data_IF_771928172646
#
_entry.id   IF_771928172646
#
_cell.length_a   1.000
_cell.length_b   1.000
_cell.length_c   1.000
_cell.angle_alpha   90.00
_cell.angle_beta   90.00
_cell.angle_gamma   90.00
#
_symmetry.space_group_name_H-M   'P 1'
#
loop_
_entity.id
_entity.type
_entity.pdbx_description
1 polymer ?
#
# COMPACT_ATOMS: atom_id res chain seq x y z
N UNK A 1 -11.66 -14.46 -7.43
CA UNK A 1 -10.98 -16.00 -7.73
C UNK A 1 -9.82 -15.33 -7.36
N UNK A 2 -9.61 -15.87 -6.11
CA UNK A 2 -7.93 -15.80 -5.25
C UNK A 2 -6.81 -16.71 -6.22
N UNK A 3 -5.77 -15.76 -6.35
CA UNK A 3 -4.10 -16.32 -6.67
C UNK A 3 -3.33 -16.50 -5.95
N UNK A 4 -2.21 -16.55 -5.62
CA UNK A 4 -1.49 -16.03 -4.70
C UNK A 4 -0.44 -15.37 -5.73
N UNK A 5 0.00 -14.49 -4.90
CA UNK A 5 0.47 -12.65 -4.84
C UNK A 5 2.14 -13.47 -6.07
N UNK A 6 2.79 -13.98 -5.61
CA UNK A 6 3.76 -14.06 -6.29
C UNK A 6 3.47 -14.57 -7.89
N UNK A 7 2.73 -15.09 -7.86
CA UNK A 7 1.69 -16.07 -9.45
C UNK A 7 0.99 -14.65 -10.48
N UNK A 8 0.95 -13.58 -9.49
CA UNK A 8 -0.01 -12.24 -10.41
C UNK A 8 1.54 -12.23 -11.52
N UNK A 9 0.82 -11.66 -12.77
CA UNK A 9 1.57 -11.42 -14.24
C UNK A 9 1.97 -9.89 -13.92
N UNK A 10 3.13 -9.05 -14.26
CA UNK A 10 3.61 -7.98 -13.87
C UNK A 10 3.09 -7.02 -13.96
N UNK A 11 2.04 -7.29 -15.38
CA UNK A 11 1.57 -6.34 -15.79
C UNK A 11 -0.23 -6.17 -14.90
N UNK A 12 -0.19 -6.63 -14.13
CA UNK A 12 -1.32 -6.55 -13.06
C UNK A 12 -1.49 -5.59 -12.09
N UNK A 13 -2.59 -4.91 -12.03
CA UNK A 13 -3.16 -3.74 -11.59
C UNK A 13 -2.80 -4.03 -9.77
N UNK A 14 -2.25 -2.84 -9.01
CA UNK A 14 -2.29 -2.76 -7.79
C UNK A 14 -2.63 -1.81 -7.14
N UNK A 15 -3.23 -1.78 -6.09
CA UNK A 15 -3.28 -0.86 -4.64
C UNK A 15 -2.62 -0.92 -3.84
N UNK A 16 -1.58 -0.39 -3.40
CA UNK A 16 -1.04 -0.38 -2.39
C UNK A 16 -1.62 1.01 -0.84
N UNK A 17 -1.83 0.06 0.24
CA UNK A 17 -2.47 0.58 1.25
C UNK A 17 -1.45 0.36 2.65
N UNK A 18 -1.17 1.77 3.18
CA UNK A 18 -0.31 1.90 4.54
C UNK A 18 -1.53 1.55 5.46
N UNK A 19 -0.80 1.45 6.47
CA UNK A 19 -2.00 1.49 7.66
C UNK A 19 -1.30 2.13 8.59
N UNK A 20 -2.38 3.33 9.09
CA UNK A 20 -1.86 4.46 10.06
C UNK A 20 -1.07 3.78 11.51
N UNK A 21 -1.01 2.28 11.48
CA UNK A 21 0.42 1.81 12.58
C UNK A 21 0.85 0.52 12.15
N UNK A 22 1.61 -0.33 12.82
CA UNK A 22 2.24 -1.56 12.35
C UNK A 22 1.08 -2.33 13.42
N UNK A 23 0.74 -3.92 12.68
CA UNK A 23 -0.43 -4.62 13.43
C UNK A 23 0.53 -5.78 13.70
N UNK A 24 -0.39 -6.16 14.63
CA UNK A 24 0.72 -7.40 15.21
C UNK A 24 0.22 -8.86 14.61
N UNK A 25 0.85 -10.28 14.74
CA UNK A 25 0.25 -11.33 14.36
C UNK A 25 -0.58 -11.74 14.09
N UNK A 26 -1.64 -11.68 15.40
CA UNK A 26 -3.41 -11.72 15.48
C UNK A 26 -3.85 -10.55 14.68
N UNK A 27 -3.78 -9.41 14.98
CA UNK A 27 -4.14 -8.62 13.60
C UNK A 27 -3.72 -8.97 12.58
N UNK A 28 -2.67 -9.27 12.01
CA UNK A 28 -2.45 -9.93 10.93
C UNK A 28 -3.37 -11.15 10.65
N UNK A 29 -3.35 -12.19 11.02
CA UNK A 29 -4.26 -13.11 10.98
C UNK A 29 -5.50 -13.00 10.75
N UNK A 30 -5.88 -11.77 11.69
CA UNK A 30 -7.87 -11.08 11.15
C UNK A 30 -7.47 -10.52 9.93
N UNK A 31 -6.66 -10.00 9.05
CA UNK A 31 -6.76 -9.06 7.73
C UNK A 31 -6.65 -10.38 6.70
N UNK A 32 -5.97 -11.69 6.92
CA UNK A 32 -5.44 -12.32 5.69
C UNK A 32 -7.17 -13.23 5.84
N UNK A 33 -7.64 -13.69 6.97
CA UNK A 33 -8.68 -13.61 7.00
C UNK A 33 -9.81 -12.96 6.40
N UNK A 34 -9.86 -11.81 6.43
CA UNK A 34 -10.80 -10.81 6.08
C UNK A 34 -10.85 -10.61 4.36
N UNK A 35 -9.20 -10.26 3.91
CA UNK A 35 -8.85 -10.59 2.66
C UNK A 35 -9.15 -11.72 1.69
N UNK A 36 -8.56 -12.72 2.33
CA UNK A 36 -8.80 -14.10 1.39
C UNK A 36 -10.41 -14.02 1.59
N UNK A 37 -11.35 -14.20 2.18
CA UNK A 37 -12.71 -14.26 2.07
C UNK A 37 -13.25 -13.34 0.80
N UNK A 38 -13.14 -12.21 0.93
CA UNK A 38 -13.06 -11.04 -0.16
C UNK A 38 -12.50 -11.01 -1.00
N UNK A 39 -11.14 -11.41 -1.62
CA UNK A 39 -10.50 -11.64 -2.90
C UNK A 39 -10.91 -13.36 -3.42
N UNK A 40 -11.64 -13.96 -2.56
CA UNK A 40 -12.54 -15.35 -3.67
C UNK A 40 -13.61 -14.76 -3.68
N UNK A 41 -14.16 -14.10 -3.30
CA UNK A 41 -15.37 -13.52 -4.19
C UNK A 41 -15.86 -12.24 -4.93
N UNK A 42 -14.69 -11.43 -4.80
CA UNK A 42 -14.35 -10.50 -5.56
C UNK A 42 -14.75 -10.46 -7.01
N UNK A 43 -15.43 -9.86 -7.36
CA UNK A 43 -16.55 -9.78 -8.78
C UNK A 43 -16.67 -8.35 -9.05
N UNK A 44 -16.71 -7.89 -10.75
CA UNK A 44 -17.29 -6.91 -11.24
C UNK A 44 -18.58 -7.22 -11.97
N UNK A 45 -19.54 -7.06 -11.66
CA UNK A 45 -20.59 -6.98 -12.74
C UNK A 45 -20.99 -8.36 -12.72
N UNK A 46 -21.17 -9.29 -11.21
CA UNK A 46 -20.92 -10.99 -11.34
C UNK A 46 -19.56 -11.97 -12.12
N UNK A 47 -19.00 -10.82 -13.17
CA UNK A 47 -17.74 -12.10 -13.10
C UNK A 47 -16.56 -11.64 -12.12
N UNK A 48 -15.99 -13.17 -11.96
CA UNK A 48 -14.88 -13.09 -10.99
C UNK A 48 -14.20 -12.75 -11.44
N UNK A 49 -13.18 -11.41 -10.43
CA UNK A 49 -12.01 -11.11 -11.06
C UNK A 49 -10.76 -12.06 -10.26
N UNK A 50 -9.65 -12.29 -11.56
CA UNK A 50 -8.88 -13.12 -11.10
C UNK A 50 -7.59 -11.83 -9.90
N UNK A 51 -7.97 -12.04 -8.49
CA UNK A 51 -7.15 -11.29 -7.29
C UNK A 51 -6.55 -11.75 -6.52
N UNK A 52 -5.71 -11.20 -6.36
CA UNK A 52 -4.67 -11.23 -4.85
C UNK A 52 -4.47 -10.24 -4.23
N UNK A 53 -4.07 -10.65 -2.90
CA UNK A 53 -3.28 -9.84 -2.50
C UNK A 53 -1.93 -9.74 -1.16
N UNK A 54 -1.24 -9.10 -0.85
CA UNK A 54 -0.32 -9.67 0.42
C UNK A 54 -0.27 -8.88 1.61
N UNK A 55 0.60 -8.91 2.68
CA UNK A 55 0.60 -7.91 3.70
C UNK A 55 2.27 -7.96 3.67
N UNK A 56 2.97 -6.65 3.76
CA UNK A 56 4.45 -6.68 3.47
C UNK A 56 4.26 -5.45 4.37
N UNK A 57 6.04 -6.03 5.42
CA UNK A 57 6.67 -5.22 6.76
C UNK A 57 5.76 -4.83 7.84
N UNK A 58 4.78 -5.90 8.00
CA UNK A 58 3.69 -5.58 9.14
C UNK A 58 3.16 -4.00 9.14
N UNK A 59 2.52 -3.02 7.89
CA UNK A 59 2.35 -2.24 8.15
C UNK A 59 1.32 -2.15 6.81
N UNK A 60 1.88 -2.64 5.39
CA UNK A 60 0.97 -2.05 4.08
C UNK A 60 0.08 -4.02 3.80
N UNK A 61 -0.42 -3.07 2.93
CA UNK A 61 -1.69 -4.38 1.94
C UNK A 61 -1.79 -4.00 1.02
N UNK A 62 -1.19 -4.95 -0.06
CA UNK A 62 -0.99 -5.04 -1.11
C UNK A 62 -2.17 -5.44 -1.87
N UNK A 63 -3.50 -5.23 -2.87
CA UNK A 63 -4.37 -5.46 -3.24
C UNK A 63 -4.07 -5.69 -4.99
N UNK A 64 -4.13 -6.79 -5.78
CA UNK A 64 -4.10 -6.77 -7.33
C UNK A 64 -5.30 -7.46 -8.22
N UNK A 65 -5.40 -7.24 -9.43
CA UNK A 65 -5.78 -7.55 -10.49
C UNK A 65 -5.55 -7.53 -11.47
N UNK A 66 -5.61 -8.98 -12.05
CA UNK A 66 -5.43 -9.16 -13.26
C UNK A 66 -6.31 -8.61 -14.10
N UNK A 67 -5.97 -7.43 -14.85
CA UNK A 67 -6.93 -6.67 -15.68
C UNK A 67 -7.19 -7.15 -16.82
N UNK A 68 -6.18 -8.18 -17.73
CA UNK A 68 -6.56 -8.86 -18.48
C UNK A 68 -8.06 -10.27 -18.45
N UNK A 69 -8.15 -10.69 -17.44
CA UNK A 69 -9.16 -11.48 -17.15
C UNK A 69 -9.75 -10.73 -16.87
N UNK A 70 -10.25 -9.88 -16.13
CA UNK A 70 -11.50 -8.66 -16.40
C UNK A 70 -10.97 -7.44 -15.43
N UNK A 71 -11.76 -6.73 -16.08
CA UNK A 71 -11.43 -5.07 -15.30
C UNK A 71 -12.43 -5.17 -14.40
N UNK A 72 -12.19 -4.14 -13.15
CA UNK A 72 -12.87 -4.02 -11.91
C UNK A 72 -13.80 -2.87 -12.27
N UNK A 73 -14.90 -3.09 -12.37
CA UNK A 73 -15.74 -2.16 -12.27
C UNK A 73 -15.83 -0.49 -10.99
N UNK A 74 -16.13 0.40 -10.99
CA UNK A 74 -16.18 1.12 -10.06
C UNK A 74 -16.94 0.65 -8.94
N UNK A 75 -18.23 0.30 -8.94
CA UNK A 75 -18.83 -1.10 -7.87
C UNK A 75 -17.96 -1.78 -7.15
N UNK A 76 -16.61 -2.85 -7.98
CA UNK A 76 -16.19 -3.95 -7.43
C UNK A 76 -14.86 -2.80 -6.80
N UNK A 77 -14.41 -1.80 -6.94
CA UNK A 77 -13.39 -0.82 -6.18
C UNK A 77 -13.78 -0.64 -5.13
N UNK A 78 -15.03 -0.13 -5.24
CA UNK A 78 -16.13 0.43 -3.53
C UNK A 78 -15.99 -0.92 -2.41
N UNK A 79 -16.07 -2.27 -3.04
CA UNK A 79 -16.58 -2.86 -2.41
C UNK A 79 -14.88 -3.54 -1.77
N UNK A 80 -13.80 -3.04 -2.64
CA UNK A 80 -12.67 -3.37 -1.91
C UNK A 80 -12.51 -2.50 -0.73
N UNK A 81 -12.62 -1.22 -0.68
CA UNK A 81 -13.41 -0.54 0.23
C UNK A 81 -14.12 -0.51 1.40
N UNK A 82 -14.90 -1.63 1.89
CA UNK A 82 -15.56 -2.11 2.46
C UNK A 82 -15.22 -3.30 2.87
N UNK A 83 -13.65 -3.89 2.17
CA UNK A 83 -13.30 -5.13 3.07
C UNK A 83 -12.19 -4.07 4.16
N UNK A 84 -11.28 -3.43 3.64
CA UNK A 84 -10.92 -2.33 4.67
C UNK A 84 -11.56 -1.51 5.70
N UNK A 85 -12.87 -1.30 5.54
CA UNK A 85 -13.65 -1.16 6.50
C UNK A 85 -14.13 -2.29 7.69
N UNK A 86 -13.90 -3.02 7.08
CA UNK A 86 -14.40 -4.46 8.13
C UNK A 86 -12.65 -4.93 8.70
N UNK A 87 -11.57 -4.63 7.99
CA UNK A 87 -10.23 -4.83 8.86
C UNK A 87 -10.53 -3.64 10.18
N UNK A 88 -10.97 -2.45 9.73
CA UNK A 88 -10.80 -1.27 10.79
C UNK A 88 -11.52 -1.62 11.67
N UNK A 89 -13.09 -1.81 11.45
CA UNK A 89 -13.81 -2.67 12.68
C UNK A 89 -13.25 -3.75 13.41
N UNK A 90 -12.71 -4.91 12.78
CA UNK A 90 -12.50 -5.88 13.49
C UNK A 90 -10.75 -5.54 14.46
N UNK A 91 -10.46 -4.70 13.85
CA UNK A 91 -8.45 -4.36 14.31
C UNK A 91 -8.19 -3.30 14.76
N UNK A 92 -9.32 -2.05 14.51
CA UNK A 92 -9.21 -1.01 14.65
C UNK A 92 -8.06 -0.12 13.63
N UNK A 93 -7.35 -1.01 12.77
CA UNK A 93 -6.78 -0.23 11.54
C UNK A 93 -6.64 0.12 10.88
N UNK A 94 -6.54 1.43 10.20
CA UNK A 94 -6.95 2.05 9.16
C UNK A 94 -5.77 2.42 8.09
N UNK A 95 -6.54 1.63 6.92
CA UNK A 95 -6.03 1.60 5.64
C UNK A 95 -6.40 2.84 5.14
N UNK A 96 -6.98 3.31 4.94
CA UNK A 96 -7.70 4.47 4.40
C UNK A 96 -7.04 6.09 4.97
N UNK A 97 -6.49 6.01 5.89
CA UNK A 97 -5.35 7.61 6.21
C UNK A 97 -4.23 7.70 5.02
N UNK A 98 -4.41 8.47 4.13
CA UNK A 98 -3.92 8.70 3.30
C UNK A 98 -2.53 9.85 3.46
N UNK A 99 -2.97 10.69 5.06
CA UNK A 99 -2.03 11.45 5.07
C UNK A 99 -0.42 11.58 5.70
N UNK A 100 0.12 10.43 6.16
CA UNK A 100 1.17 9.34 5.98
C UNK A 100 2.40 8.93 5.08
N UNK A 101 3.49 9.28 5.42
CA UNK A 101 4.51 9.23 4.16
C UNK A 101 5.46 8.59 4.91
N UNK A 102 5.45 7.20 4.69
CA UNK A 102 6.35 6.59 5.60
C UNK A 102 7.91 6.32 4.47
N UNK A 103 8.94 6.48 6.02
CA UNK A 103 10.24 6.31 5.61
C UNK A 103 10.70 5.11 6.70
N UNK A 104 11.99 4.44 5.75
CA UNK A 104 12.78 3.06 6.63
C UNK A 104 13.59 3.52 7.15
N UNK A 105 13.84 2.98 8.13
CA UNK A 105 15.14 3.07 8.83
C UNK A 105 15.94 1.73 9.66
N UNK A 106 16.77 2.33 9.91
CA UNK A 106 17.19 0.94 11.49
C UNK A 106 16.16 0.76 12.17
N UNK A 107 15.36 1.73 12.88
CA UNK A 107 14.31 1.62 14.02
C UNK A 107 13.28 1.25 13.21
N UNK A 108 13.11 0.52 11.91
CA UNK A 108 12.16 0.10 11.18
C UNK A 108 10.92 1.53 10.30
N UNK A 109 10.08 1.22 9.97
CA UNK A 109 9.38 2.08 9.38
C UNK A 109 8.74 3.39 10.36
N UNK A 110 9.45 4.61 10.24
CA UNK A 110 8.80 5.72 10.57
C UNK A 110 7.59 6.21 9.68
N UNK A 111 7.02 7.48 9.70
CA UNK A 111 6.19 7.96 9.37
C UNK A 111 6.06 9.11 9.54
N UNK A 112 6.20 10.03 8.56
CA UNK A 112 6.46 11.62 8.23
C UNK A 112 4.58 11.82 7.87
N UNK A 113 4.21 12.83 8.81
CA UNK A 113 2.45 13.72 7.89
C UNK A 113 2.78 14.47 6.63
N UNK A 114 2.37 14.36 5.87
CA UNK A 114 2.21 15.04 4.31
C UNK A 114 2.47 16.98 4.67
N UNK A 115 2.10 17.27 5.44
CA UNK A 115 1.73 18.52 6.18
C UNK A 115 3.26 18.78 6.58
N UNK A 116 3.84 18.16 7.22
CA UNK A 116 5.37 17.80 8.37
C UNK A 116 6.46 17.74 7.36
N UNK A 117 6.18 17.31 6.29
CA UNK A 117 7.57 17.05 4.98
C UNK A 117 8.64 17.64 4.63
N UNK A 118 8.05 18.87 4.50
CA UNK A 118 9.03 20.34 4.48
C UNK A 118 10.03 20.65 5.86
N UNK A 119 9.21 21.09 6.76
CA UNK A 119 9.80 21.14 8.21
C UNK A 119 10.72 20.22 8.25
N UNK A 120 10.27 18.32 8.53
CA UNK A 120 11.29 17.57 8.70
C UNK A 120 12.33 17.40 7.99
N UNK A 121 12.15 18.14 6.26
CA UNK A 121 13.48 17.28 5.65
C UNK A 121 14.38 18.58 5.83
N UNK A 122 14.27 19.88 6.68
CA UNK A 122 14.99 21.15 6.83
C UNK A 122 15.61 20.78 8.54
N UNK A 123 14.72 20.17 9.12
CA UNK A 123 15.11 19.26 10.72
C UNK A 123 16.01 18.08 10.37
N UNK A 124 16.46 17.56 8.68
CA UNK A 124 17.14 16.40 8.62
C UNK A 124 16.58 15.45 9.22
N UNK A 125 15.17 14.93 8.99
CA UNK A 125 15.02 13.49 9.68
C UNK A 125 14.67 12.90 8.32
N UNK A 126 14.50 13.72 7.50
CA UNK A 126 14.49 12.68 6.55
C UNK A 126 15.38 13.75 5.29
N UNK A 127 16.16 13.30 4.52
CA UNK A 127 17.15 13.53 3.07
C UNK A 127 16.33 12.53 1.73
N UNK A 128 17.50 12.92 0.95
CA UNK A 128 16.89 12.48 -0.57
C UNK A 128 17.64 10.87 -0.59
N UNK A 129 18.70 10.85 0.37
CA UNK A 129 18.79 9.35 0.53
C UNK A 129 18.00 7.98 1.19
N UNK A 130 17.50 8.89 1.95
CA UNK A 130 16.20 8.45 2.86
C UNK A 130 15.28 7.43 2.20
N UNK A 131 15.46 6.14 2.52
CA UNK A 131 14.68 5.09 1.47
C UNK A 131 12.67 5.20 1.87
N UNK A 132 12.25 5.20 1.36
CA UNK A 132 10.53 5.65 1.21
C UNK A 132 10.14 4.07 0.62
N UNK A 133 8.62 3.78 0.68
CA UNK A 133 7.95 3.33 -0.15
C UNK A 133 7.41 3.22 -1.26
N UNK A 134 7.20 2.95 -2.83
CA UNK A 134 6.59 3.31 -3.63
C UNK A 134 5.20 2.95 -3.34
N UNK A 135 4.29 3.43 -2.57
CA UNK A 135 2.77 3.40 -2.35
C UNK A 135 1.97 3.89 -3.33
N UNK A 136 2.78 4.26 -4.84
CA UNK A 136 2.01 4.75 -6.21
C UNK A 136 2.12 3.92 -7.02
N UNK A 137 2.57 2.49 -6.50
CA UNK A 137 2.75 1.52 -7.87
C UNK A 137 1.80 1.12 -8.29
N UNK A 138 1.57 1.23 -9.70
CA UNK A 138 0.34 0.46 -10.87
C UNK A 138 0.59 -0.87 -10.68
N UNK A 139 1.43 -1.41 -11.15
CA UNK A 139 1.36 -2.60 -11.70
C UNK A 139 1.97 -3.38 -10.65
N UNK A 140 1.99 -5.04 -10.35
CA UNK A 140 2.97 -5.77 -9.55
C UNK A 140 4.05 -5.96 -10.08
N UNK A 141 4.25 -5.25 -11.20
CA UNK A 141 5.92 -5.39 -11.64
C UNK A 141 6.15 -4.34 -11.16
N UNK A 142 6.08 -2.99 -10.87
CA UNK A 142 6.38 -1.87 -10.94
C UNK A 142 6.82 -1.94 -9.13
N UNK A 143 5.69 -2.64 -8.24
CA UNK A 143 5.98 -2.90 -6.94
C UNK A 143 6.88 -3.87 -6.82
N UNK A 144 7.48 -4.91 -7.48
CA UNK A 144 8.70 -5.66 -7.36
C UNK A 144 9.84 -5.02 -7.65
N UNK A 145 10.25 -4.01 -8.40
CA UNK A 145 11.00 -3.53 -9.04
C UNK A 145 11.70 -2.24 -8.31
N UNK A 146 10.21 -1.71 -7.40
CA UNK A 146 10.86 -0.36 -6.81
C UNK A 146 10.07 -0.30 -5.51
N UNK A 147 9.74 -1.21 -4.84
CA UNK A 147 9.26 -1.45 -3.51
C UNK A 147 9.71 -0.41 -2.76
N UNK A 148 11.29 -0.26 -2.00
CA UNK A 148 12.16 0.83 -1.35
C UNK A 148 12.90 1.55 -2.53
N UNK A 149 12.91 2.56 -2.14
CA UNK A 149 13.47 3.76 -3.40
C UNK A 149 13.40 4.93 -2.70
N UNK A 150 15.11 5.41 -3.08
CA UNK A 150 15.42 6.92 -2.25
C UNK A 150 14.57 7.85 -2.30
N UNK A 151 14.40 8.67 -1.76
CA UNK A 151 12.76 10.03 -1.26
C UNK A 151 12.94 10.79 -2.33
N UNK A 152 14.18 11.18 -3.53
CA UNK A 152 14.91 11.91 -3.97
C UNK A 152 14.35 11.26 -5.87
N UNK A 153 13.79 9.85 -6.17
CA UNK A 153 13.92 9.39 -7.16
C UNK A 153 12.36 9.40 -7.43
N UNK A 154 11.47 9.68 -6.43
CA UNK A 154 9.93 9.78 -5.90
C UNK A 154 9.48 11.21 -5.86
N UNK A 155 8.12 11.36 -6.03
CA UNK A 155 7.19 12.52 -5.82
C UNK A 155 7.60 13.30 -4.55
N UNK A 156 8.37 12.73 -3.48
CA UNK A 156 8.89 13.79 -2.68
C UNK A 156 9.99 14.67 -2.57
N UNK A 157 10.41 14.39 -3.99
CA UNK A 157 11.52 15.53 -4.16
C UNK A 157 10.93 17.17 -4.61
N UNK A 158 9.77 17.16 -4.60
CA UNK A 158 8.91 18.73 -4.39
C UNK A 158 9.23 19.40 -2.93
N UNK A 159 9.11 18.05 -2.03
CA UNK A 159 9.41 18.80 -0.93
C UNK A 159 10.86 19.09 -0.19
N UNK A 160 11.65 19.12 -1.04
CA UNK A 160 12.97 18.71 -1.02
C UNK A 160 13.63 20.53 -1.43
N UNK A 161 13.81 21.60 -0.22
CA UNK A 161 14.31 22.96 -0.77
C UNK A 161 15.46 22.57 -0.74
N UNK A 162 16.07 23.95 -1.55
CA UNK A 162 17.82 23.86 -1.95
C UNK A 162 18.17 23.94 -0.39
N UNK A 163 19.00 23.69 0.50
CA UNK A 163 19.56 24.30 1.41
C UNK A 163 20.76 25.12 1.12
N UNK A 164 20.08 26.50 1.65
CA UNK A 164 20.72 27.82 1.45
C UNK A 164 21.56 27.89 2.49
N UNK A 165 23.06 27.70 1.61
CA UNK A 165 24.18 27.88 2.56
C UNK A 165 24.74 29.19 2.92
#
# INVERSE_FOLDING_TARGET
MFVEFDQMPDHARVWVYMADRQFSADERSVIHSILGAFTAEWAAHGVPLRASYTLAEDRFLILAVDESHHTPSGCSIDSSVGALRQIREATGIDFLDRKGVPFYSEDGIGVVRLEELKQKYRDGVWDGQSLTFNTLAKTVGEFRSAWKVPAENTWLKRYMEPKFC
#
